data_IF_313415567207
#
_entry.id   IF_313415567207
#
_cell.length_a   1.000
_cell.length_b   1.000
_cell.length_c   1.000
_cell.angle_alpha   90.00
_cell.angle_beta   90.00
_cell.angle_gamma   90.00
#
_symmetry.space_group_name_H-M   'P 1'
#
loop_
_entity.id
_entity.type
_entity.pdbx_description
1 polymer ?
#
# COMPACT_ATOMS: atom_id res chain seq x y z
N UNK A 1 -2.92 -24.95 1.92
CA UNK A 1 -2.67 -26.31 1.22
C UNK A 1 -3.34 -27.43 1.74
N UNK A 2 -2.32 -27.55 2.89
CA UNK A 2 -2.77 -29.02 3.96
C UNK A 2 -4.04 -29.61 4.07
N UNK A 3 -4.56 -28.73 4.70
CA UNK A 3 -6.00 -28.70 5.58
C UNK A 3 -7.06 -28.95 4.36
N UNK A 4 -6.98 -27.89 3.01
CA UNK A 4 -8.27 -27.80 1.93
C UNK A 4 -8.00 -28.88 0.83
N UNK A 5 -7.05 -29.44 0.66
CA UNK A 5 -6.64 -30.51 -0.53
C UNK A 5 -7.68 -31.77 0.16
N UNK A 6 -7.42 -32.31 1.33
CA UNK A 6 -7.93 -33.62 2.15
C UNK A 6 -9.57 -33.03 1.88
N UNK A 7 -9.74 -32.19 2.54
CA UNK A 7 -11.46 -31.98 2.13
C UNK A 7 -12.29 -31.61 1.09
N UNK A 8 -11.52 -31.17 -0.06
CA UNK A 8 -12.67 -31.44 -1.16
C UNK A 8 -12.02 -32.75 -1.91
N UNK A 9 -10.91 -33.45 -1.60
CA UNK A 9 -10.92 -35.30 -1.85
C UNK A 9 -12.31 -35.82 -1.14
N UNK A 10 -12.03 -35.44 0.30
CA UNK A 10 -13.40 -35.60 0.87
C UNK A 10 -14.84 -35.97 0.53
N UNK A 11 -14.85 -34.53 -0.02
CA UNK A 11 -16.07 -34.31 -0.88
C UNK A 11 -16.71 -34.91 -2.25
N UNK A 12 -15.23 -34.85 -2.98
CA UNK A 12 -15.66 -35.07 -4.47
C UNK A 12 -16.09 -36.94 -4.01
N UNK A 13 -15.25 -37.82 -3.07
CA UNK A 13 -15.84 -39.32 -3.18
C UNK A 13 -17.30 -38.86 -2.64
N UNK A 14 -17.47 -38.60 -1.45
CA UNK A 14 -19.30 -38.53 -1.09
C UNK A 14 -20.05 -38.15 -2.20
N UNK A 15 -20.04 -37.39 -3.12
CA UNK A 15 -20.30 -36.83 -4.56
C UNK A 15 -20.40 -37.85 -5.43
N UNK A 16 -19.32 -38.57 -5.48
CA UNK A 16 -19.59 -39.26 -6.74
C UNK A 16 -18.73 -38.91 -7.62
N UNK A 17 -17.82 -37.52 -7.19
CA UNK A 17 -17.43 -36.78 -8.18
C UNK A 17 -15.92 -37.01 -8.87
N UNK A 18 -15.22 -37.30 -9.37
CA UNK A 18 -13.46 -36.81 -10.16
C UNK A 18 -12.93 -36.68 -9.64
N UNK A 19 -12.02 -36.56 -8.75
CA UNK A 19 -10.96 -35.95 -7.64
C UNK A 19 -10.05 -35.15 -8.75
N UNK A 20 -9.88 -33.89 -8.11
CA UNK A 20 -8.82 -33.30 -9.34
C UNK A 20 -7.07 -33.57 -8.90
N UNK A 21 -6.34 -33.46 -9.13
CA UNK A 21 -4.75 -33.40 -8.98
C UNK A 21 -4.63 -32.14 -8.13
N UNK A 22 -3.56 -32.46 -7.09
CA UNK A 22 -3.83 -31.35 -6.17
C UNK A 22 -2.69 -30.10 -6.71
N UNK A 23 -2.19 -29.79 -7.82
CA UNK A 23 -1.71 -29.11 -8.61
C UNK A 23 -2.99 -27.93 -9.52
N UNK A 24 -3.87 -28.74 -9.61
CA UNK A 24 -5.02 -28.07 -10.63
C UNK A 24 -5.65 -27.42 -9.48
N UNK A 25 -6.12 -27.98 -8.20
CA UNK A 25 -6.59 -27.22 -7.34
C UNK A 25 -5.62 -25.79 -6.35
N UNK A 26 -4.64 -26.27 -6.64
CA UNK A 26 -3.62 -24.84 -6.27
C UNK A 26 -3.68 -23.76 -7.57
N UNK A 27 -4.27 -24.25 -9.16
CA UNK A 27 -4.09 -23.32 -10.05
C UNK A 27 -5.41 -22.26 -9.70
N UNK A 28 -6.21 -23.28 -9.71
CA UNK A 28 -7.89 -22.55 -9.55
C UNK A 28 -7.92 -21.86 -8.19
N UNK A 29 -7.62 -21.88 -6.96
CA UNK A 29 -7.16 -21.29 -5.94
C UNK A 29 -6.95 -19.77 -5.98
N UNK A 30 -5.45 -19.82 -7.18
CA UNK A 30 -4.44 -18.63 -7.54
C UNK A 30 -5.08 -18.24 -8.48
N UNK A 31 -6.47 -18.42 -9.49
CA UNK A 31 -7.04 -17.74 -10.07
C UNK A 31 -8.17 -17.48 -9.61
N UNK A 32 -8.59 -17.31 -8.66
CA UNK A 32 -9.46 -16.67 -7.91
C UNK A 32 -9.08 -15.43 -8.02
N UNK A 33 -10.32 -14.55 -8.21
CA UNK A 33 -10.25 -12.90 -8.41
C UNK A 33 -9.85 -12.00 -6.75
N UNK A 34 -8.66 -11.43 -6.98
CA UNK A 34 -8.22 -11.28 -5.75
C UNK A 34 -8.73 -10.15 -4.61
N UNK A 35 -9.78 -9.21 -5.39
CA UNK A 35 -10.94 -8.63 -5.17
C UNK A 35 -11.80 -9.37 -3.78
N UNK A 36 -12.54 -10.46 -4.75
CA UNK A 36 -13.87 -11.44 -4.46
C UNK A 36 -12.64 -11.89 -3.31
N UNK A 37 -11.69 -12.13 -3.41
CA UNK A 37 -10.68 -13.06 -1.89
C UNK A 37 -10.57 -12.21 -0.98
N UNK A 38 -10.49 -11.32 -1.16
CA UNK A 38 -10.41 -9.90 0.02
C UNK A 38 -11.38 -9.91 0.64
N UNK A 39 -12.84 -9.21 -0.24
CA UNK A 39 -13.80 -9.26 0.21
C UNK A 39 -14.34 -10.58 1.66
N UNK A 40 -14.19 -11.41 0.83
CA UNK A 40 -14.28 -12.94 1.16
C UNK A 40 -13.87 -12.83 2.94
N UNK A 41 -12.62 -12.98 2.58
CA UNK A 41 -11.54 -12.47 4.12
C UNK A 41 -11.76 -11.75 5.23
N UNK A 42 -11.96 -10.76 4.28
CA UNK A 42 -10.84 -9.36 5.15
C UNK A 42 -12.33 -7.70 5.55
N UNK A 43 -13.47 -8.76 4.43
CA UNK A 43 -14.70 -7.40 4.30
C UNK A 43 -14.51 -6.15 3.49
N UNK A 44 -14.96 -5.55 2.84
CA UNK A 44 -15.20 -4.31 2.58
C UNK A 44 -14.10 -3.79 2.78
N UNK A 45 -13.00 -2.93 3.94
CA UNK A 45 -12.17 -2.52 3.93
C UNK A 45 -11.00 -3.43 3.62
N UNK A 46 -11.19 -5.06 3.09
CA UNK A 46 -9.73 -5.26 2.98
C UNK A 46 -9.65 -5.17 1.27
N UNK A 47 -10.79 -4.75 0.49
CA UNK A 47 -10.96 -4.83 -0.88
C UNK A 47 -10.48 -3.33 -1.21
N UNK A 48 -10.72 -2.81 -0.20
CA UNK A 48 -9.98 -1.03 -0.20
C UNK A 48 -8.62 -0.68 -0.72
N UNK A 49 -7.95 -1.52 0.02
CA UNK A 49 -6.42 -1.34 -0.59
C UNK A 49 -5.97 -2.43 -1.51
N UNK A 50 -6.68 -2.79 -2.73
CA UNK A 50 -6.67 -3.66 -4.06
C UNK A 50 -7.87 -2.24 -4.79
N UNK A 51 -8.31 -1.54 -4.46
CA UNK A 51 -8.98 -0.48 -5.37
C UNK A 51 -7.78 0.92 -5.43
N UNK A 52 -7.76 1.00 -6.85
CA UNK A 52 -7.30 2.42 -6.73
C UNK A 52 -7.66 3.52 -5.64
N UNK A 53 -7.76 4.71 -5.42
CA UNK A 53 -8.21 5.53 -4.29
C UNK A 53 -8.94 6.53 -5.50
N UNK A 54 -9.00 6.11 -6.70
CA UNK A 54 -9.86 6.74 -7.65
C UNK A 54 -9.59 7.28 -8.90
N UNK A 55 -10.55 6.85 -10.00
CA UNK A 55 -10.21 7.06 -11.32
C UNK A 55 -9.18 6.15 -12.53
N UNK A 56 -9.40 6.43 -13.27
CA UNK A 56 -7.89 5.98 -14.31
C UNK A 56 -6.93 7.64 -14.03
N UNK A 57 -5.93 6.95 -13.72
CA UNK A 57 -4.96 8.34 -13.87
C UNK A 57 -4.75 8.57 -14.99
N UNK A 58 -4.66 9.54 -15.42
CA UNK A 58 -4.79 10.40 -16.82
C UNK A 58 -3.35 9.64 -17.39
N UNK A 59 -3.60 9.35 -18.53
CA UNK A 59 -2.24 9.18 -18.93
C UNK A 59 -1.08 10.23 -19.29
N UNK A 60 -0.41 9.82 -18.61
CA UNK A 60 1.14 10.11 -18.41
C UNK A 60 2.32 10.29 -19.99
N UNK A 61 1.92 11.08 -21.05
CA UNK A 61 2.72 10.95 -22.05
C UNK A 61 3.75 12.06 -21.70
N UNK A 62 4.85 11.95 -21.95
CA UNK A 62 6.16 12.62 -21.37
C UNK A 62 6.68 12.78 -20.04
N UNK A 63 8.21 12.48 -19.96
CA UNK A 63 8.51 13.20 -19.01
C UNK A 63 8.15 13.89 -18.24
N UNK A 64 8.24 14.04 -16.47
CA UNK A 64 7.69 14.57 -15.77
C UNK A 64 6.15 15.39 -15.83
N UNK A 65 5.80 14.48 -16.44
CA UNK A 65 4.12 15.14 -16.80
C UNK A 65 3.36 14.91 -15.43
N UNK A 66 3.72 13.99 -14.57
CA UNK A 66 3.08 13.97 -13.64
C UNK A 66 4.72 13.35 -12.68
N UNK A 67 4.63 14.10 -11.62
CA UNK A 67 5.17 13.71 -9.98
C UNK A 67 4.73 13.28 -9.24
N UNK A 68 4.81 12.38 -8.62
CA UNK A 68 3.75 11.76 -7.00
C UNK A 68 5.37 12.31 -6.23
N UNK A 69 4.84 13.34 -5.16
CA UNK A 69 5.37 13.79 -3.99
C UNK A 69 4.92 13.09 -3.12
N UNK A 70 5.60 12.03 -2.17
CA UNK A 70 5.35 11.58 -0.97
C UNK A 70 6.17 12.09 0.37
N UNK A 71 5.46 11.81 1.31
CA UNK A 71 6.22 12.89 2.65
C UNK A 71 5.56 11.49 3.53
N UNK A 72 7.26 10.22 4.18
CA UNK A 72 6.83 9.24 5.07
C UNK A 72 7.58 9.72 6.29
N UNK A 73 7.17 9.49 7.74
CA UNK A 73 8.16 9.40 8.90
C UNK A 73 8.77 7.98 8.81
N UNK A 74 9.86 8.38 8.74
CA UNK A 74 10.73 7.49 9.18
C UNK A 74 11.01 6.40 10.60
N UNK A 75 11.44 5.22 10.30
CA UNK A 75 11.31 4.71 11.57
C UNK A 75 12.97 5.02 12.28
N UNK A 76 12.65 6.08 12.69
CA UNK A 76 14.59 6.98 13.20
C UNK A 76 13.82 7.57 14.17
N UNK A 77 14.62 7.24 15.28
CA UNK A 77 14.19 8.58 16.49
C UNK A 77 15.77 9.81 16.79
N UNK A 78 15.48 10.87 16.38
CA UNK A 78 16.28 12.04 16.15
C UNK A 78 16.43 12.63 17.54
N UNK A 79 17.46 12.66 17.93
CA UNK A 79 18.34 12.93 19.15
C UNK A 79 19.03 13.86 19.06
N UNK A 80 18.83 14.77 20.35
CA UNK A 80 20.11 16.09 20.43
C UNK A 80 21.63 15.37 20.42
N UNK A 81 21.94 16.24 20.15
CA UNK A 81 23.44 15.48 20.62
C UNK A 81 24.20 15.57 21.63
N UNK A 82 24.17 16.84 22.16
CA UNK A 82 24.70 17.19 23.97
C UNK A 82 23.88 16.53 25.09
N UNK A 83 21.94 16.43 24.79
CA UNK A 83 21.53 15.95 26.04
C UNK A 83 20.52 14.81 25.54
N UNK A 84 21.31 14.38 24.23
CA UNK A 84 20.66 13.09 24.13
C UNK A 84 18.83 12.92 24.18
N UNK A 85 18.28 14.18 24.43
CA UNK A 85 16.86 14.21 24.36
C UNK A 85 16.25 13.90 23.44
N UNK A 86 15.36 13.47 23.03
CA UNK A 86 14.43 12.98 21.77
C UNK A 86 13.68 14.60 21.13
N UNK A 87 14.02 14.76 19.81
CA UNK A 87 13.62 15.34 18.77
C UNK A 87 12.32 14.61 18.16
N UNK A 88 11.97 13.67 17.93
CA UNK A 88 11.35 13.08 17.01
C UNK A 88 11.62 12.77 15.82
N UNK A 89 11.21 11.95 14.90
CA UNK A 89 10.97 11.36 14.27
C UNK A 89 11.44 12.43 12.65
N UNK A 90 12.39 11.82 12.24
CA UNK A 90 12.41 12.77 10.70
C UNK A 90 11.63 12.37 9.78
N UNK A 91 11.07 12.89 8.83
CA UNK A 91 10.36 12.47 7.45
C UNK A 91 11.35 12.65 6.36
N UNK A 92 11.00 11.57 5.36
CA UNK A 92 11.72 11.26 4.03
C UNK A 92 10.72 11.81 2.87
N UNK A 93 10.92 13.19 2.26
CA UNK A 93 9.81 13.66 1.13
C UNK A 93 10.57 12.97 -0.21
N UNK A 94 10.23 12.67 -0.71
CA UNK A 94 10.39 11.78 -2.26
C UNK A 94 9.71 12.29 -3.40
N UNK A 95 9.95 12.63 -4.20
CA UNK A 95 9.44 13.30 -5.74
C UNK A 95 9.75 12.09 -6.80
N UNK A 96 8.62 11.38 -7.17
CA UNK A 96 8.58 9.74 -7.91
C UNK A 96 7.91 10.20 -9.20
N UNK A 97 8.95 9.38 -10.42
CA UNK A 97 7.99 10.36 -11.93
C UNK A 97 7.08 8.66 -11.97
N UNK A 98 5.95 9.30 -12.69
CA UNK A 98 4.82 7.91 -12.83
C UNK A 98 5.19 7.21 -13.94
N UNK A 99 5.90 8.59 -14.80
CA UNK A 99 5.78 6.89 -16.50
C UNK A 99 6.90 6.55 -15.97
N UNK A 100 8.18 6.09 -14.95
CA UNK A 100 9.56 5.71 -15.46
C UNK A 100 9.36 4.76 -13.98
N UNK A 101 8.59 5.05 -12.75
CA UNK A 101 8.96 5.00 -11.50
C UNK A 101 10.17 5.11 -10.84
N UNK A 102 11.07 6.14 -11.44
CA UNK A 102 12.43 6.69 -11.05
C UNK A 102 11.90 7.86 -10.04
N UNK A 103 12.79 7.96 -9.19
CA UNK A 103 12.68 8.89 -8.16
C UNK A 103 14.00 9.94 -8.41
N UNK A 104 13.13 11.02 -8.62
CA UNK A 104 14.04 12.41 -9.12
C UNK A 104 15.11 13.18 -7.83
N UNK A 105 14.17 13.42 -6.71
CA UNK A 105 14.51 13.82 -5.69
C UNK A 105 14.26 13.26 -4.34
N UNK A 106 15.19 13.48 -3.83
CA UNK A 106 14.94 12.71 -2.09
C UNK A 106 15.56 14.55 -0.91
N UNK A 107 14.47 14.62 -0.71
CA UNK A 107 14.81 15.52 0.82
C UNK A 107 14.61 14.54 2.02
N UNK A 108 14.97 14.64 3.26
CA UNK A 108 15.16 14.81 4.69
C UNK A 108 14.90 15.76 5.20
N UNK A 109 13.85 15.78 5.93
CA UNK A 109 13.39 16.50 7.38
C UNK A 109 13.41 16.43 8.26
N UNK A 110 14.12 16.99 9.64
CA UNK A 110 14.21 16.55 10.60
C UNK A 110 13.46 17.85 11.53
N UNK A 111 12.71 17.14 12.01
CA UNK A 111 11.88 18.36 13.05
C UNK A 111 12.92 18.87 14.35
N UNK A 112 12.80 20.14 14.58
CA UNK A 112 13.29 20.33 15.70
C UNK A 112 12.88 20.92 16.91
N UNK A 113 13.15 21.22 17.88
CA UNK A 113 12.92 21.39 19.26
C UNK A 113 11.52 22.93 18.87
N UNK A 114 12.61 23.75 18.59
CA UNK A 114 11.28 25.31 17.85
C UNK A 114 10.32 24.92 16.71
N UNK A 115 10.39 23.64 15.98
CA UNK A 115 9.88 23.59 14.75
C UNK A 115 9.14 22.16 14.95
N UNK A 116 8.22 21.92 15.92
CA UNK A 116 7.30 20.64 15.64
C UNK A 116 7.05 20.06 14.21
N UNK A 117 7.08 19.23 13.40
CA UNK A 117 6.47 18.80 12.67
C UNK A 117 4.85 18.48 12.73
N UNK A 118 4.16 19.43 12.52
CA UNK A 118 2.22 19.43 12.06
C UNK A 118 2.15 18.65 10.96
N UNK A 119 1.73 17.44 10.81
CA UNK A 119 1.17 16.87 9.31
C UNK A 119 0.07 17.65 9.31
N UNK A 120 -1.16 17.70 10.31
CA UNK A 120 -2.15 18.47 10.05
C UNK A 120 -2.11 19.93 8.87
N UNK A 121 -1.22 20.27 9.19
CA UNK A 121 -1.14 22.16 8.76
C UNK A 121 -0.37 22.00 7.43
N UNK A 122 0.28 20.72 7.52
CA UNK A 122 0.74 20.48 5.94
C UNK A 122 -0.22 19.75 4.72
N UNK A 123 -0.99 18.82 5.57
CA UNK A 123 -2.27 18.27 4.80
C UNK A 123 -3.35 19.46 4.71
N UNK A 124 -3.35 20.49 5.51
CA UNK A 124 -4.30 21.70 5.12
C UNK A 124 -3.97 22.47 3.67
N UNK A 125 -2.31 22.47 4.17
CA UNK A 125 -1.92 23.42 2.83
C UNK A 125 -1.69 22.73 1.72
N UNK A 126 -1.81 21.43 1.38
CA UNK A 126 -1.46 20.43 0.25
C UNK A 126 -2.82 20.89 -0.71
N UNK A 127 -2.24 21.50 -2.17
CA UNK A 127 -3.17 21.76 -3.01
C UNK A 127 -4.15 20.50 -3.50
N UNK A 128 -3.76 19.22 -3.60
CA UNK A 128 -4.47 18.29 -3.85
C UNK A 128 -5.49 17.49 -2.58
N UNK A 129 -5.65 18.09 -1.35
CA UNK A 129 -6.76 17.65 -0.60
C UNK A 129 -8.21 18.48 -0.61
N UNK A 130 -8.78 17.74 -2.09
CA UNK A 130 -9.85 18.32 -2.91
C UNK A 130 -10.90 17.63 -1.79
N UNK A 131 -12.17 17.60 -1.92
CA UNK A 131 -12.97 16.79 -1.23
C UNK A 131 -13.11 15.54 -1.08
N UNK A 132 -12.87 14.33 -0.55
CA UNK A 132 -12.71 13.11 -0.40
C UNK A 132 -14.81 12.65 -0.23
N UNK A 133 -14.65 12.55 -1.56
CA UNK A 133 -15.92 12.14 -2.06
C UNK A 133 -15.85 10.26 -1.43
#
# INVERSE_FOLDING_TARGET
>A
MAAVYPEVVRRCRVGGLPVPVRDTLAQRIKALDPAAAAAAREGADGVRRLRSAGGDPPKTEGLLRRVQIDHTPVDLEVVDERHRLPIGRPHVTAAARSFHRSVSTVHLFAPTYETPFDQDELDRRSPFTGPRL
#
